data_IF_900973890684
#
_entry.id   IF_900973890684
#
_cell.length_a   1.000
_cell.length_b   1.000
_cell.length_c   1.000
_cell.angle_alpha   90.00
_cell.angle_beta   90.00
_cell.angle_gamma   90.00
#
_symmetry.space_group_name_H-M   'P 1'
#
loop_
_entity.id
_entity.type
_entity.pdbx_description
1 polymer ?
#
# COMPACT_ATOMS: atom_id res chain seq x y z
N UNK A 1 6.88 -14.82 -15.62
CA UNK A 1 6.84 -15.73 -14.66
C UNK A 1 5.11 -15.07 -14.91
N UNK A 2 4.41 -17.08 -14.54
CA UNK A 2 2.80 -16.98 -15.21
C UNK A 2 2.18 -15.96 -15.02
N UNK A 3 2.31 -15.26 -13.80
CA UNK A 3 1.33 -14.33 -12.91
C UNK A 3 1.25 -12.78 -13.37
N UNK A 4 3.11 -12.58 -13.16
CA UNK A 4 2.84 -11.46 -14.20
C UNK A 4 2.66 -11.00 -15.56
N UNK A 5 3.07 -12.17 -16.47
CA UNK A 5 2.48 -12.13 -17.74
C UNK A 5 0.88 -12.26 -17.85
N UNK A 6 0.33 -13.31 -17.41
CA UNK A 6 -1.45 -13.26 -16.84
C UNK A 6 -1.73 -11.88 -16.72
N UNK A 7 -1.26 -10.99 -15.86
CA UNK A 7 -1.68 -9.98 -15.26
C UNK A 7 -1.62 -8.28 -16.39
N UNK A 8 -0.49 -8.48 -16.92
CA UNK A 8 -0.24 -7.89 -18.23
C UNK A 8 -0.61 -8.19 -19.11
N UNK A 9 -0.97 -9.30 -19.45
CA UNK A 9 -2.48 -9.81 -20.78
C UNK A 9 -3.59 -9.16 -20.30
N UNK A 10 -3.95 -9.45 -18.99
CA UNK A 10 -5.93 -9.03 -18.70
C UNK A 10 -5.72 -7.42 -18.70
N UNK A 11 -4.38 -6.58 -17.96
CA UNK A 11 -4.25 -5.24 -18.25
C UNK A 11 -4.58 -4.52 -19.74
N UNK A 12 -3.82 -5.41 -20.71
CA UNK A 12 -3.92 -5.47 -22.14
C UNK A 12 -4.87 -5.72 -23.13
N UNK A 13 -5.99 -6.13 -22.42
CA UNK A 13 -6.75 -6.71 -23.14
C UNK A 13 -7.87 -5.71 -22.95
N UNK A 14 -8.41 -4.75 -22.23
CA UNK A 14 -9.48 -3.94 -22.63
C UNK A 14 -8.55 -2.78 -21.45
N UNK A 15 -9.45 -1.56 -21.81
CA UNK A 15 -9.18 -0.47 -21.12
C UNK A 15 -10.20 -0.17 -19.99
N UNK A 16 -11.10 -1.36 -19.91
CA UNK A 16 -12.06 -1.40 -18.43
C UNK A 16 -10.93 -2.12 -17.51
N UNK A 17 -10.45 -3.19 -17.89
CA UNK A 17 -9.36 -3.81 -17.03
C UNK A 17 -8.41 -3.01 -16.32
N UNK A 18 -7.87 -2.33 -17.23
CA UNK A 18 -6.70 -1.38 -17.62
C UNK A 18 -7.22 0.10 -16.06
N UNK A 19 -8.39 0.54 -16.32
CA UNK A 19 -9.33 1.11 -15.73
C UNK A 19 -9.13 0.86 -14.04
N UNK A 20 -10.22 -0.28 -14.21
CA UNK A 20 -10.25 -0.85 -13.38
C UNK A 20 -8.91 -1.15 -11.84
N UNK A 21 -7.82 -1.74 -12.15
CA UNK A 21 -6.53 -2.21 -11.74
C UNK A 21 -6.34 -0.20 -11.07
N UNK A 22 -6.43 0.76 -12.05
CA UNK A 22 -5.54 1.83 -11.52
C UNK A 22 -6.78 2.65 -10.52
N UNK A 23 -8.21 2.43 -11.03
CA UNK A 23 -9.11 3.44 -10.17
C UNK A 23 -9.02 2.07 -8.75
N UNK A 24 -9.25 1.05 -8.92
CA UNK A 24 -9.22 0.41 -7.34
C UNK A 24 -7.68 0.77 -6.68
N UNK A 25 -6.22 0.68 -7.16
CA UNK A 25 -5.14 0.72 -6.71
C UNK A 25 -5.13 2.47 -5.54
N UNK A 26 -5.86 3.63 -6.44
CA UNK A 26 -5.72 4.72 -6.31
C UNK A 26 -7.11 4.56 -5.33
N UNK A 27 -8.46 4.31 -5.26
CA UNK A 27 -9.01 4.70 -3.95
C UNK A 27 -8.94 3.66 -2.84
N UNK A 28 -7.77 2.67 -2.79
CA UNK A 28 -7.26 2.01 -1.65
C UNK A 28 -5.89 2.94 -1.66
N UNK A 29 -5.35 3.67 -1.55
CA UNK A 29 -4.59 4.32 -1.39
C UNK A 29 -5.26 5.62 -0.70
N UNK A 30 -6.25 6.18 -1.34
CA UNK A 30 -7.14 7.11 -0.93
C UNK A 30 -7.45 7.04 1.11
N UNK A 31 -8.51 5.91 0.44
CA UNK A 31 -9.16 5.58 1.76
C UNK A 31 -8.03 4.98 2.77
N UNK A 32 -6.77 4.24 2.55
CA UNK A 32 -5.80 4.12 3.29
C UNK A 32 -5.39 5.21 3.83
N UNK A 33 -4.93 6.51 3.40
CA UNK A 33 -4.22 7.65 3.78
C UNK A 33 -5.65 8.98 4.62
N UNK A 34 -6.68 8.31 4.15
CA UNK A 34 -7.92 8.60 5.29
C UNK A 34 -7.35 8.27 6.41
N UNK A 35 -7.88 6.70 6.54
CA UNK A 35 -7.73 6.10 7.81
C UNK A 35 -6.56 6.50 8.36
N UNK A 36 -5.26 6.71 7.94
CA UNK A 36 -4.11 7.05 8.57
C UNK A 36 -3.82 8.30 9.19
N UNK A 37 -4.49 9.56 8.82
CA UNK A 37 -4.60 10.60 9.19
C UNK A 37 -5.54 11.00 10.04
N UNK A 38 -6.73 9.86 10.11
CA UNK A 38 -7.66 10.03 11.36
C UNK A 38 -7.42 9.56 12.49
N UNK A 39 -6.67 7.97 12.14
CA UNK A 39 -5.98 8.15 13.49
C UNK A 39 -4.62 8.54 13.85
N UNK A 40 -4.24 8.86 13.35
CA UNK A 40 -3.34 9.98 13.78
C UNK A 40 -3.31 11.08 14.53
N UNK A 41 -4.69 11.70 14.18
CA UNK A 41 -5.12 12.80 15.27
C UNK A 41 -5.38 12.29 16.09
N UNK A 42 -6.13 11.05 16.13
CA UNK A 42 -6.71 10.49 17.68
C UNK A 42 -4.91 9.82 18.62
N UNK A 43 -4.18 9.55 18.04
CA UNK A 43 -3.36 9.10 18.78
C UNK A 43 -2.16 10.21 18.97
N UNK A 44 -2.26 11.13 18.79
CA UNK A 44 -1.72 12.49 19.11
C UNK A 44 -2.31 13.54 19.94
N UNK A 45 -3.84 13.35 19.78
CA UNK A 45 -4.15 13.69 21.24
C UNK A 45 -4.05 13.03 22.60
N UNK A 46 -3.45 11.94 22.42
CA UNK A 46 -3.16 10.72 23.93
C UNK A 46 -1.59 10.79 24.68
N UNK A 47 -1.00 11.76 23.85
CA UNK A 47 0.43 12.53 24.67
C UNK A 47 1.40 11.20 24.44
N UNK A 48 1.67 10.58 25.78
CA UNK A 48 3.03 10.31 26.37
C UNK A 48 3.73 8.59 25.15
N UNK A 49 2.80 7.83 24.98
CA UNK A 49 3.42 6.78 23.93
C UNK A 49 2.82 6.99 22.17
N UNK A 50 2.11 8.27 22.36
CA UNK A 50 2.20 8.84 20.52
C UNK A 50 3.21 8.41 19.45
N UNK A 51 4.25 9.19 19.90
CA UNK A 51 5.78 9.05 19.21
C UNK A 51 5.81 7.06 19.05
N UNK A 52 5.74 6.25 19.71
CA UNK A 52 6.10 4.96 19.53
C UNK A 52 5.37 4.07 18.97
N UNK A 53 4.11 4.66 19.59
CA UNK A 53 2.66 4.13 18.13
C UNK A 53 3.46 4.42 17.02
N UNK A 54 3.41 5.80 16.30
CA UNK A 54 3.96 6.52 15.31
C UNK A 54 4.85 5.53 14.30
N UNK A 55 6.38 5.51 15.43
CA UNK A 55 7.44 4.74 15.03
C UNK A 55 6.82 2.97 14.53
N UNK A 56 6.49 2.41 14.89
CA UNK A 56 5.70 1.33 14.41
C UNK A 56 4.61 1.27 13.67
N UNK A 57 4.17 2.09 13.10
CA UNK A 57 3.52 2.03 12.66
C UNK A 57 4.25 2.50 11.04
N UNK A 58 4.83 3.51 11.18
CA UNK A 58 5.85 4.26 9.84
C UNK A 58 7.15 2.98 9.43
N UNK A 59 7.15 2.46 10.31
CA UNK A 59 8.10 1.17 10.35
C UNK A 59 7.59 -0.22 9.68
N UNK A 60 6.33 -0.04 9.96
CA UNK A 60 5.22 -1.05 9.16
C UNK A 60 5.48 -0.68 7.95
N UNK A 61 4.76 0.32 7.15
CA UNK A 61 4.61 1.10 6.65
C UNK A 61 6.10 0.68 5.10
N UNK A 62 7.44 1.19 5.82
CA UNK A 62 8.55 1.42 5.05
C UNK A 62 8.72 -0.08 4.64
N UNK A 63 8.58 -0.97 5.77
CA UNK A 63 9.24 -2.56 5.71
C UNK A 63 8.09 -3.46 4.74
N UNK A 64 7.10 -3.11 4.68
CA UNK A 64 6.21 -3.76 3.29
C UNK A 64 6.30 -2.83 2.55
N UNK A 65 6.86 -1.68 2.23
CA UNK A 65 7.34 -1.06 1.00
C UNK A 65 8.83 -1.14 0.15
N UNK A 66 8.98 -1.61 0.99
CA UNK A 66 10.60 -2.14 0.69
C UNK A 66 10.77 -3.63 0.32
N UNK A 67 9.76 -4.44 0.96
CA UNK A 67 9.29 -5.88 0.22
C UNK A 67 8.85 -6.08 -1.02
N UNK A 68 7.66 -4.71 -1.13
CA UNK A 68 6.71 -5.35 -2.42
C UNK A 68 7.67 -4.62 -3.28
N UNK A 69 8.30 -3.44 -3.20
CA UNK A 69 9.20 -2.95 -4.06
C UNK A 69 10.43 -4.27 -4.55
N UNK A 70 11.08 -4.92 -3.83
CA UNK A 70 12.22 -6.16 -3.91
C UNK A 70 11.05 -7.14 -5.07
N UNK A 71 10.42 -7.55 -4.40
CA UNK A 71 9.38 -8.39 -4.84
C UNK A 71 9.04 -8.15 -6.27
N UNK A 72 8.88 -6.93 -6.37
CA UNK A 72 8.76 -6.15 -8.11
C UNK A 72 10.16 -6.39 -8.79
N UNK A 73 10.83 -5.80 -8.06
CA UNK A 73 12.15 -5.92 -8.72
C UNK A 73 12.78 -7.02 -9.30
N UNK A 74 12.54 -7.92 -8.56
CA UNK A 74 13.33 -9.81 -8.93
C UNK A 74 12.18 -10.18 -9.71
N UNK A 75 11.14 -9.95 -9.33
CA UNK A 75 10.02 -11.20 -10.56
C UNK A 75 8.95 -10.33 -11.80
N UNK A 76 9.41 -9.40 -12.07
CA UNK A 76 8.87 -8.19 -12.87
C UNK A 76 9.81 -8.62 -14.10
N UNK A 77 9.37 -8.70 -15.01
CA UNK A 77 10.33 -8.78 -16.19
C UNK A 77 10.17 -7.47 -16.80
N UNK A 78 11.93 -7.42 -17.15
CA UNK A 78 12.04 -6.08 -17.95
C UNK A 78 11.42 -5.27 -18.93
N UNK A 79 10.44 -6.22 -19.83
CA UNK A 79 9.56 -5.90 -20.78
C UNK A 79 7.86 -5.32 -20.61
N UNK A 80 7.95 -5.48 -19.15
CA UNK A 80 6.59 -5.43 -18.84
C UNK A 80 6.18 -4.28 -19.17
N UNK A 81 4.83 -3.83 -19.76
CA UNK A 81 4.46 -2.68 -20.35
C UNK A 81 3.69 -1.94 -19.04
N UNK A 82 3.00 -2.12 -18.06
CA UNK A 82 2.79 -1.58 -16.78
C UNK A 82 2.89 -1.45 -16.16
N UNK A 83 4.46 -1.40 -15.92
CA UNK A 83 5.05 -1.78 -14.83
C UNK A 83 5.19 -0.22 -13.59
N UNK A 84 4.66 0.74 -13.96
CA UNK A 84 4.55 2.17 -13.59
C UNK A 84 3.39 1.44 -12.66
N UNK A 85 1.95 1.21 -12.82
CA UNK A 85 0.85 0.69 -12.19
C UNK A 85 1.49 -0.24 -11.03
N UNK A 86 1.87 -1.46 -11.71
CA UNK A 86 2.78 -2.47 -10.05
C UNK A 86 3.07 -1.96 -9.35
N UNK A 87 4.07 -0.33 -9.77
CA UNK A 87 4.62 0.10 -8.28
C UNK A 87 3.65 0.65 -7.68
N UNK A 88 2.80 1.59 -8.22
CA UNK A 88 1.44 2.08 -7.77
C UNK A 88 0.96 0.98 -6.83
N UNK A 89 0.69 -0.30 -7.35
CA UNK A 89 -0.06 -1.46 -6.31
C UNK A 89 0.57 -1.64 -5.28
N UNK A 90 1.73 -1.29 -5.60
CA UNK A 90 3.12 -1.49 -4.23
C UNK A 90 3.10 -0.35 -3.33
N UNK A 91 2.96 0.38 -3.29
CA UNK A 91 2.78 1.81 -2.96
C UNK A 91 1.41 1.84 -2.37
N UNK A 92 0.44 1.83 -2.67
CA UNK A 92 -0.81 1.39 -2.22
C UNK A 92 -1.15 0.20 -1.19
N UNK A 93 -0.66 -0.85 -1.36
CA UNK A 93 -0.96 -1.66 -0.50
C UNK A 93 0.40 -1.57 0.74
N UNK A 94 1.37 -0.79 0.66
CA UNK A 94 1.97 0.25 1.70
C UNK A 94 1.37 0.38 2.28
N UNK A 95 0.60 1.99 1.82
CA UNK A 95 -0.29 2.52 2.80
C UNK A 95 -1.31 1.58 3.69
N UNK A 96 -2.05 0.76 2.44
CA UNK A 96 -3.09 -0.50 3.47
C UNK A 96 -2.71 -0.96 4.37
N UNK A 97 -1.18 -1.04 4.46
CA UNK A 97 -0.58 -1.73 5.62
C UNK A 97 -0.60 -0.63 7.01
N UNK A 98 -0.34 0.02 6.67
CA UNK A 98 -0.16 1.39 7.45
C UNK A 98 -1.54 1.76 8.21
N UNK A 99 -2.43 2.09 7.00
CA UNK A 99 -3.94 1.84 7.72
C UNK A 99 -3.94 0.86 9.02
N UNK A 100 -4.07 -0.16 8.61
CA UNK A 100 -4.18 -1.38 9.53
C UNK A 100 -3.48 -1.38 10.71
N UNK A 101 -2.43 -1.14 10.20
CA UNK A 101 -1.32 -1.03 11.19
C UNK A 101 -1.77 0.05 12.62
N UNK A 102 -1.86 1.05 11.79
CA UNK A 102 -3.24 2.13 12.64
C UNK A 102 -3.95 1.82 14.07
N UNK A 103 -4.85 1.52 13.17
CA UNK A 103 -6.02 1.21 13.89
C UNK A 103 -5.72 -0.23 15.12
N UNK A 104 -4.42 -1.05 14.85
CA UNK A 104 -4.59 -2.01 15.42
C UNK A 104 -3.22 -1.52 16.92
N UNK A 105 -2.50 -0.58 16.52
CA UNK A 105 -1.72 -0.18 17.76
C UNK A 105 -2.40 0.79 18.12
N UNK A 106 -3.69 1.94 17.57
CA UNK A 106 -4.45 2.36 18.36
C UNK A 106 -5.23 1.64 19.67
N UNK A 107 -5.92 0.44 19.01
CA UNK A 107 -6.90 -0.30 20.04
C UNK A 107 -6.03 -0.80 20.92
N UNK A 108 -5.00 -0.90 20.76
CA UNK A 108 -4.20 -1.83 21.60
C UNK A 108 -3.52 -1.08 23.07
N UNK A 109 -3.41 0.33 22.63
CA UNK A 109 -2.82 1.41 23.52
C UNK A 109 -4.07 1.54 23.99
N UNK A 110 -5.15 2.03 23.71
CA UNK A 110 -6.51 2.46 24.17
C UNK A 110 -7.81 1.86 23.90
#
# INVERSE_FOLDING_TARGET
MIIFDWLDSWLASDIMHFNLFVGTSTILSLIAIIIFFIIRKKIASKGENSFRIYFKITSSMYISLLILVTVYMFWVPAGTLYSRQYINMSISLSFFIGAISSIYYYRKAY
#
